data_IF_066338266636
#
_entry.id   IF_066338266636
#
_cell.length_a   1.000
_cell.length_b   1.000
_cell.length_c   1.000
_cell.angle_alpha   90.00
_cell.angle_beta   90.00
_cell.angle_gamma   90.00
#
_symmetry.space_group_name_H-M   'P 1'
#
loop_
_entity.id
_entity.type
_entity.pdbx_description
1 polymer ?
#
# COMPACT_ATOMS: atom_id res chain seq x y z
N UNK A 1 -18.20 -19.35 48.17
CA UNK A 1 -17.38 -17.81 48.35
C UNK A 1 -17.20 -17.63 46.61
N UNK A 2 -18.82 -17.24 46.01
CA UNK A 2 -19.38 -16.04 46.02
C UNK A 2 -18.37 -14.75 45.65
N UNK A 3 -17.94 -14.08 44.79
CA UNK A 3 -17.97 -12.36 44.48
C UNK A 3 -18.80 -12.21 43.45
N UNK A 4 -19.70 -11.26 44.18
CA UNK A 4 -20.39 -10.99 43.04
C UNK A 4 -19.94 -9.83 42.64
N UNK A 5 -20.00 -9.48 40.99
CA UNK A 5 -19.60 -8.25 40.35
C UNK A 5 -20.36 -6.98 40.61
N UNK A 6 -20.28 -5.93 40.68
CA UNK A 6 -21.39 -4.74 41.16
C UNK A 6 -20.87 -3.78 39.33
N UNK A 7 -22.72 -4.40 38.97
CA UNK A 7 -23.11 -3.25 38.15
C UNK A 7 -23.05 -1.52 38.79
N UNK A 8 -22.57 -0.95 37.86
CA UNK A 8 -22.38 0.98 38.79
C UNK A 8 -22.64 1.91 36.80
N UNK A 9 -23.87 1.58 36.47
CA UNK A 9 -24.37 2.60 36.03
C UNK A 9 -24.84 4.03 36.35
N UNK A 10 -23.58 4.98 36.16
CA UNK A 10 -23.87 6.17 37.00
C UNK A 10 -23.62 7.23 35.22
N UNK A 11 -25.35 7.58 34.77
CA UNK A 11 -25.90 8.82 34.25
C UNK A 11 -24.39 10.21 34.42
N UNK A 12 -24.00 10.87 33.25
CA UNK A 12 -23.64 11.96 34.06
C UNK A 12 -24.28 12.86 32.66
N UNK A 13 -25.36 13.71 32.60
CA UNK A 13 -26.21 14.67 31.51
C UNK A 13 -25.19 15.93 32.52
N UNK A 14 -24.12 16.76 31.76
CA UNK A 14 -24.64 18.69 31.29
C UNK A 14 -24.96 18.53 30.31
N UNK A 15 -26.39 19.43 30.38
CA UNK A 15 -27.24 20.27 29.59
C UNK A 15 -27.08 21.37 29.28
N UNK A 16 -26.14 22.06 28.25
CA UNK A 16 -26.34 23.50 27.51
C UNK A 16 -26.50 23.57 26.32
N UNK A 17 -27.83 23.89 25.87
CA UNK A 17 -28.25 25.19 24.96
C UNK A 17 -27.23 24.98 23.16
N UNK A 18 -27.95 25.10 22.59
CA UNK A 18 -28.48 25.75 21.54
C UNK A 18 -27.47 26.21 20.62
N UNK A 19 -26.91 25.98 19.47
CA UNK A 19 -26.83 26.47 17.89
C UNK A 19 -27.01 25.20 17.60
N UNK A 20 -28.52 25.78 16.52
CA UNK A 20 -29.43 25.12 15.43
C UNK A 20 -28.20 25.75 13.99
N UNK A 21 -27.41 24.85 14.33
CA UNK A 21 -26.29 24.87 12.95
C UNK A 21 -27.03 24.09 11.71
N UNK A 22 -28.07 24.43 10.50
CA UNK A 22 -28.43 23.94 10.02
C UNK A 22 -27.43 22.91 8.80
N UNK A 23 -27.34 22.01 8.87
CA UNK A 23 -26.41 20.74 7.99
C UNK A 23 -26.94 20.52 6.94
N UNK A 24 -27.08 21.61 6.06
CA UNK A 24 -27.54 21.32 4.60
C UNK A 24 -26.79 19.23 4.02
N UNK A 25 -28.06 18.71 4.03
CA UNK A 25 -28.37 17.33 3.33
C UNK A 25 -27.37 17.93 1.92
N UNK A 26 -26.06 17.54 1.73
CA UNK A 26 -25.19 17.45 0.36
C UNK A 26 -25.26 15.92 0.10
N UNK A 27 -25.16 15.28 -0.40
CA UNK A 27 -24.63 14.20 -1.40
C UNK A 27 -23.61 13.71 -0.52
N UNK A 28 -24.42 11.91 -0.32
CA UNK A 28 -23.63 10.76 -0.27
C UNK A 28 -22.78 9.68 -1.42
N UNK A 29 -22.34 10.92 -2.02
CA UNK A 29 -21.57 10.80 -3.82
C UNK A 29 -20.16 11.03 -3.17
N UNK A 30 -19.88 11.69 -2.18
CA UNK A 30 -18.76 12.40 -2.01
C UNK A 30 -17.57 11.18 -1.47
N UNK A 31 -17.97 10.17 -0.57
CA UNK A 31 -17.01 9.13 -0.58
C UNK A 31 -16.72 8.60 -1.10
N UNK A 32 -17.52 7.85 -2.47
CA UNK A 32 -16.58 6.86 -3.01
C UNK A 32 -15.62 7.41 -4.11
N UNK A 33 -15.59 8.86 -4.31
CA UNK A 33 -14.54 9.47 -5.50
C UNK A 33 -13.23 9.33 -5.03
N UNK A 34 -13.14 9.52 -3.84
CA UNK A 34 -11.66 9.22 -2.77
C UNK A 34 -10.77 8.08 -2.84
N UNK A 35 -11.81 6.91 -3.40
CA UNK A 35 -11.17 5.62 -3.54
C UNK A 35 -10.43 5.00 -5.00
N UNK A 36 -11.30 5.85 -5.78
CA UNK A 36 -11.01 5.84 -7.03
C UNK A 36 -9.46 6.66 -7.74
N UNK A 37 -9.89 8.14 -7.12
CA UNK A 37 -8.31 8.70 -7.03
C UNK A 37 -6.90 8.02 -7.05
N UNK A 38 -6.70 7.66 -5.21
CA UNK A 38 -5.97 7.11 -5.19
C UNK A 38 -5.15 5.89 -6.28
N UNK A 39 -6.40 5.17 -6.43
CA UNK A 39 -5.50 4.01 -7.67
C UNK A 39 -5.09 4.83 -8.76
N UNK A 40 -5.57 5.79 -9.57
CA UNK A 40 -5.47 6.48 -10.47
C UNK A 40 -4.04 7.12 -10.43
N UNK A 41 -4.07 7.92 -9.19
CA UNK A 41 -2.76 8.64 -9.12
C UNK A 41 -0.96 7.54 -8.77
N UNK A 42 -1.47 6.30 -8.66
CA UNK A 42 -0.39 5.82 -8.33
C UNK A 42 0.04 4.54 -9.93
N UNK A 43 -1.39 4.52 -10.96
CA UNK A 43 -0.83 4.07 -11.93
C UNK A 43 -1.30 4.41 -13.13
N UNK A 44 -1.01 5.84 -13.04
CA UNK A 44 -1.17 6.38 -14.32
C UNK A 44 -0.17 7.48 -13.94
N UNK A 45 0.45 7.62 -13.41
CA UNK A 45 1.90 8.16 -13.45
C UNK A 45 2.97 7.88 -14.03
N UNK A 46 2.83 8.98 -15.08
CA UNK A 46 3.85 9.16 -15.96
C UNK A 46 5.23 8.65 -15.74
N UNK A 47 5.50 7.83 -14.98
CA UNK A 47 7.12 7.78 -14.17
C UNK A 47 7.86 7.59 -15.17
N UNK A 48 8.82 8.79 -15.83
CA UNK A 48 9.59 8.93 -16.50
C UNK A 48 10.62 8.85 -15.84
N UNK A 49 10.91 7.41 -15.64
CA UNK A 49 11.76 7.25 -14.59
C UNK A 49 13.52 8.17 -14.98
N UNK A 50 13.18 9.41 -13.98
CA UNK A 50 14.56 9.65 -13.05
C UNK A 50 14.26 10.43 -11.70
N UNK A 51 15.27 9.62 -10.97
CA UNK A 51 15.06 9.57 -9.34
C UNK A 51 16.03 10.90 -9.01
N UNK A 52 16.71 11.33 -9.80
CA UNK A 52 17.39 12.44 -9.21
C UNK A 52 17.36 13.64 -8.44
N UNK A 53 16.16 13.63 -8.06
CA UNK A 53 15.64 14.40 -7.08
C UNK A 53 14.60 14.00 -6.07
N UNK A 54 14.44 12.42 -5.66
CA UNK A 54 13.57 11.62 -5.14
C UNK A 54 14.28 12.44 -3.57
N UNK A 55 13.09 13.25 -2.69
CA UNK A 55 13.84 13.27 -1.11
C UNK A 55 13.10 12.01 -0.16
N UNK A 56 14.15 11.68 0.61
CA UNK A 56 13.25 10.85 1.82
C UNK A 56 12.08 11.79 2.05
N UNK A 57 11.54 10.51 1.98
CA UNK A 57 10.02 10.57 2.22
C UNK A 57 10.03 11.18 3.93
N UNK A 58 9.05 11.56 4.68
CA UNK A 58 8.64 11.35 5.80
C UNK A 58 7.78 10.39 6.07
N UNK A 59 8.60 8.89 5.78
CA UNK A 59 7.23 8.06 6.40
C UNK A 59 8.48 6.90 7.46
N UNK A 60 7.57 6.15 7.14
CA UNK A 60 8.30 5.11 8.39
C UNK A 60 9.54 4.27 7.29
N UNK A 61 9.55 4.08 6.45
CA UNK A 61 10.28 3.72 5.63
C UNK A 61 11.31 4.69 5.55
N UNK A 62 11.03 6.06 5.08
CA UNK A 62 12.49 7.01 5.46
C UNK A 62 13.00 7.56 6.56
N UNK A 63 12.19 7.28 7.65
CA UNK A 63 12.96 7.57 8.96
C UNK A 63 13.76 6.59 9.98
N UNK A 64 13.26 4.77 9.28
CA UNK A 64 13.81 3.76 9.64
C UNK A 64 15.41 3.74 8.66
N UNK A 65 14.74 3.99 7.25
CA UNK A 65 16.29 3.85 6.84
C UNK A 65 17.30 5.13 7.41
N UNK A 66 17.03 6.09 7.50
CA UNK A 66 18.01 7.52 7.86
C UNK A 66 18.43 7.01 9.34
N UNK A 67 17.31 6.20 10.29
CA UNK A 67 17.91 6.05 11.68
C UNK A 67 19.21 4.73 11.40
N UNK A 68 18.75 3.79 10.30
CA UNK A 68 19.78 2.76 10.37
C UNK A 68 21.38 3.84 9.35
N UNK A 69 21.76 4.76 9.31
CA UNK A 69 22.46 5.55 8.46
C UNK A 69 22.58 5.66 6.66
N UNK A 70 21.80 4.55 6.50
CA UNK A 70 21.71 4.60 4.73
C UNK A 70 20.96 6.29 4.36
N UNK A 71 22.01 6.55 3.36
CA UNK A 71 22.04 7.67 2.48
C UNK A 71 21.42 7.40 1.18
N UNK A 72 22.21 6.14 0.04
CA UNK A 72 21.94 6.36 -0.95
C UNK A 72 20.75 5.91 -1.54
N UNK A 73 19.77 5.07 -0.87
CA UNK A 73 18.87 3.97 -1.49
C UNK A 73 17.48 4.82 -0.13
N UNK A 74 17.86 5.52 0.70
CA UNK A 74 16.60 5.91 1.56
C UNK A 74 15.96 6.43 1.32
N UNK A 75 15.77 7.51 -0.06
CA UNK A 75 15.04 8.16 -0.78
C UNK A 75 13.83 7.29 -1.65
N UNK A 76 14.56 6.20 -2.67
CA UNK A 76 13.67 5.02 -3.29
C UNK A 76 13.53 4.21 -2.19
N UNK A 77 13.34 3.59 -1.52
CA UNK A 77 13.09 2.90 0.02
C UNK A 77 11.78 3.31 0.28
N UNK A 78 11.59 4.70 0.44
CA UNK A 78 10.60 5.43 0.98
C UNK A 78 9.78 5.47 0.37
N UNK A 79 9.76 5.97 -1.09
CA UNK A 79 8.85 6.16 -2.07
C UNK A 79 8.00 4.51 -2.20
N UNK A 80 9.04 3.25 -2.55
CA UNK A 80 8.41 2.01 -2.50
C UNK A 80 7.90 1.67 -1.23
N UNK A 81 8.04 1.98 -0.35
CA UNK A 81 7.03 1.91 0.90
C UNK A 81 6.02 2.30 1.23
N UNK A 82 5.89 3.48 0.88
CA UNK A 82 4.43 4.61 0.24
C UNK A 82 3.66 3.93 -0.40
N UNK A 83 4.49 3.34 -1.58
CA UNK A 83 3.49 3.54 -2.95
C UNK A 83 2.93 1.73 -2.25
N UNK A 84 3.34 1.09 -1.75
CA UNK A 84 3.18 -0.45 -1.02
C UNK A 84 1.90 0.10 -0.20
N UNK A 85 2.07 0.45 0.94
CA UNK A 85 1.52 0.67 2.04
C UNK A 85 0.37 1.58 1.87
N UNK A 86 -0.11 2.26 0.57
CA UNK A 86 -0.99 3.09 0.17
C UNK A 86 -2.52 2.56 0.44
N UNK A 87 -3.49 3.05 1.24
CA UNK A 87 -4.59 2.66 1.57
C UNK A 87 -4.76 1.35 2.20
N UNK A 88 -3.46 0.64 3.64
CA UNK A 88 -3.64 -0.07 4.57
C UNK A 88 -3.45 0.39 5.70
N UNK A 89 -3.87 -0.09 6.61
CA UNK A 89 -2.98 -0.15 8.29
C UNK A 89 -1.90 -1.00 7.90
N UNK A 90 -1.10 -0.71 8.54
CA UNK A 90 0.08 -1.65 8.17
C UNK A 90 1.29 -1.32 9.35
N UNK A 91 1.73 -2.80 9.67
CA UNK A 91 3.23 -2.96 10.51
C UNK A 91 4.10 -3.64 9.53
N UNK A 92 5.80 -2.84 9.62
CA UNK A 92 6.89 -2.83 9.16
C UNK A 92 7.65 -3.83 9.93
N UNK A 93 8.34 -4.53 9.62
CA UNK A 93 10.03 -5.18 9.82
C UNK A 93 10.82 -4.30 9.16
N UNK A 94 12.04 -4.19 9.45
CA UNK A 94 13.29 -3.16 8.48
C UNK A 94 14.52 -4.64 8.85
N UNK A 95 14.73 -4.61 7.39
CA UNK A 95 16.02 -5.39 7.82
C UNK A 95 17.45 -5.34 6.92
N UNK A 96 17.97 -4.34 7.29
CA UNK A 96 19.33 -3.90 6.90
C UNK A 96 20.65 -4.76 7.64
N UNK A 97 22.15 -4.04 6.68
CA UNK A 97 23.33 -4.52 7.69
C UNK A 97 23.62 -3.21 8.09
N UNK A 98 23.62 -2.88 9.38
CA UNK A 98 23.78 -2.27 9.97
C UNK A 98 25.23 -1.48 9.88
N UNK A 99 26.19 -2.07 9.45
CA UNK A 99 27.60 -1.79 9.37
C UNK A 99 27.92 -1.17 8.28
N UNK A 100 26.87 -1.55 7.39
CA UNK A 100 27.05 -1.41 5.50
C UNK A 100 26.30 -1.40 4.75
N UNK A 101 24.94 -0.46 5.52
CA UNK A 101 23.71 -0.36 4.82
C UNK A 101 23.67 0.96 3.24
N UNK A 102 24.55 1.42 3.31
CA UNK A 102 24.75 2.21 2.12
C UNK A 102 25.62 1.05 1.19
N UNK A 103 25.88 0.19 1.00
CA UNK A 103 27.00 -0.95 0.32
C UNK A 103 25.70 -1.96 -0.01
N UNK A 104 24.78 -2.25 0.65
CA UNK A 104 23.98 -3.51 0.45
C UNK A 104 22.76 -3.08 0.28
N UNK A 105 21.55 -4.33 0.14
CA UNK A 105 20.52 -4.36 0.70
C UNK A 105 19.46 -3.89 1.84
N UNK A 106 18.65 -3.10 1.30
CA UNK A 106 17.94 -2.79 2.20
C UNK A 106 16.37 -3.41 2.08
N UNK A 107 15.44 -4.00 3.47
CA UNK A 107 14.20 -4.72 2.79
C UNK A 107 13.39 -4.51 3.86
N UNK A 108 12.03 -4.42 3.86
CA UNK A 108 11.16 -4.68 4.41
C UNK A 108 10.13 -5.81 4.35
N UNK A 109 9.85 -6.17 5.27
CA UNK A 109 8.39 -7.05 5.54
C UNK A 109 7.22 -6.52 5.86
N UNK A 110 6.03 -6.51 5.33
CA UNK A 110 4.97 -5.75 5.54
C UNK A 110 3.92 -6.01 6.11
N UNK A 111 3.25 -6.54 7.01
CA UNK A 111 1.95 -6.73 7.00
C UNK A 111 0.61 -6.07 6.78
N UNK A 112 -0.37 -6.26 6.45
CA UNK A 112 -1.26 -5.08 5.89
C UNK A 112 -2.41 -5.57 6.45
N UNK A 113 -3.34 -4.60 6.04
CA UNK A 113 -5.18 -4.51 6.23
C UNK A 113 -5.51 -3.65 5.64
N UNK A 114 -6.55 -4.32 5.12
CA UNK A 114 -6.98 -3.28 4.06
C UNK A 114 -8.59 -3.34 4.14
N UNK A 115 -9.58 -2.30 4.15
CA UNK A 115 -10.90 -2.53 4.30
C UNK A 115 -11.21 -2.17 2.79
N UNK A 116 -11.83 -2.90 1.97
CA UNK A 116 -12.55 -3.19 0.51
C UNK A 116 -14.25 -3.38 1.21
N UNK A 117 -14.78 -2.65 0.41
CA UNK A 117 -15.93 -2.55 0.40
C UNK A 117 -17.11 -3.46 2.12
N UNK A 118 -16.40 -2.61 2.87
CA UNK A 118 -16.54 -2.84 4.34
C UNK A 118 -16.54 -4.31 4.78
N UNK A 119 -15.40 -4.93 3.91
CA UNK A 119 -14.72 -6.45 4.72
C UNK A 119 -13.13 -6.27 4.66
N UNK A 120 -12.45 -6.76 5.98
CA UNK A 120 -10.93 -7.12 6.05
C UNK A 120 -10.48 -7.58 4.91
N UNK A 121 -9.81 -7.25 4.21
CA UNK A 121 -8.58 -8.38 3.24
C UNK A 121 -7.19 -7.73 4.12
N UNK A 122 -6.65 -8.70 4.02
CA UNK A 122 -5.06 -9.16 4.64
C UNK A 122 -4.04 -8.98 3.17
N UNK A 123 -3.34 -8.42 3.54
CA UNK A 123 -2.19 -8.44 2.97
C UNK A 123 -0.57 -8.79 3.30
N UNK A 124 0.36 -9.33 2.55
CA UNK A 124 1.57 -9.26 2.67
C UNK A 124 2.40 -9.22 1.73
N UNK A 125 3.73 -8.23 1.93
CA UNK A 125 4.39 -7.32 0.96
C UNK A 125 5.60 -7.28 1.51
N UNK A 126 6.43 -6.88 0.22
CA UNK A 126 7.42 -7.00 0.54
C UNK A 126 8.67 -5.55 -0.32
N UNK A 127 9.38 -4.39 0.18
CA UNK A 127 10.25 -3.31 -0.22
C UNK A 127 11.26 -4.10 -0.23
N UNK A 128 12.52 -4.06 -1.71
CA UNK A 128 13.32 -3.90 -1.43
C UNK A 128 14.16 -2.48 -1.71
N UNK A 129 15.61 -2.61 -1.52
CA UNK A 129 16.88 -1.06 -2.55
C UNK A 129 17.56 -1.56 -2.33
N UNK A 130 18.74 -1.83 -3.45
CA UNK A 130 20.03 -2.25 -3.38
C UNK A 130 20.88 -0.77 -4.20
N UNK A 131 21.86 -0.38 -3.81
CA UNK A 131 22.90 0.35 -4.12
C UNK A 131 23.45 -0.43 -6.00
N UNK A 132 23.17 0.19 -6.75
CA UNK A 132 23.80 0.11 -8.51
C UNK A 132 24.31 1.19 -8.89
N UNK A 133 25.81 0.89 -9.29
CA UNK A 133 27.01 1.51 -9.83
C UNK A 133 26.62 3.55 -9.60
N UNK A 134 26.04 3.73 -8.78
CA UNK A 134 26.10 5.48 -8.39
C UNK A 134 24.76 6.03 -7.75
N UNK A 135 24.17 4.57 -7.78
CA UNK A 135 22.41 5.46 -8.00
C UNK A 135 21.77 3.93 -6.98
N UNK A 136 20.83 3.75 -7.02
CA UNK A 136 20.07 2.40 -6.28
C UNK A 136 18.91 2.32 -7.35
N UNK A 137 18.41 0.67 -6.96
CA UNK A 137 17.44 -0.01 -7.85
C UNK A 137 16.69 -0.42 -6.69
N UNK A 138 15.33 -0.53 -6.79
CA UNK A 138 14.66 -1.07 -6.14
C UNK A 138 12.71 -2.02 -6.63
N UNK A 139 12.78 -2.56 -5.70
CA UNK A 139 11.48 -3.18 -6.32
C UNK A 139 10.39 -3.33 -4.68
N UNK A 140 8.90 -3.14 -4.67
CA UNK A 140 7.83 -3.63 -4.27
C UNK A 140 7.42 -4.71 -4.96
N UNK A 141 7.01 -5.56 -4.07
CA UNK A 141 6.02 -7.04 -4.44
C UNK A 141 4.88 -6.73 -3.01
N UNK A 142 3.56 -6.44 -3.66
CA UNK A 142 2.57 -6.09 -2.66
C UNK A 142 1.17 -7.47 -3.07
N UNK A 143 1.12 -7.77 -2.05
CA UNK A 143 0.27 -9.79 -2.37
C UNK A 143 -0.84 -9.28 -1.40
N UNK A 144 -2.41 -9.44 -2.01
CA UNK A 144 -3.42 -8.63 -1.55
C UNK A 144 -4.35 -10.18 -1.49
N UNK A 145 -5.30 -10.73 -0.63
CA UNK A 145 -6.45 -11.24 -0.77
C UNK A 145 -7.51 -10.77 -1.26
N UNK A 146 -8.06 -10.26 -2.10
CA UNK A 146 -9.18 -10.00 -2.39
C UNK A 146 -10.25 -10.81 -2.31
N UNK A 147 -12.18 -10.09 -1.57
CA UNK A 147 -13.33 -10.93 -1.44
C UNK A 147 -13.93 -10.50 -2.76
N UNK A 148 -13.03 -10.75 -4.16
CA UNK A 148 -13.46 -10.98 -5.66
C UNK A 148 -13.07 -11.77 -6.29
N UNK A 149 -13.29 -12.26 -7.43
CA UNK A 149 -12.97 -13.32 -8.01
C UNK A 149 -11.95 -12.09 -8.67
N UNK A 150 -11.27 -12.50 -9.93
CA UNK A 150 -9.78 -12.36 -10.56
C UNK A 150 -10.37 -11.56 -11.77
N UNK A 151 -11.57 -12.06 -11.88
CA UNK A 151 -12.71 -11.68 -13.42
C UNK A 151 -12.94 -10.40 -13.03
N UNK A 152 -13.51 -10.38 -11.77
CA UNK A 152 -14.09 -8.98 -11.04
C UNK A 152 -13.13 -7.95 -10.93
N UNK A 153 -11.78 -8.39 -10.21
CA UNK A 153 -10.64 -7.48 -10.31
C UNK A 153 -10.23 -7.43 -11.28
N UNK A 154 -10.21 -7.62 -12.53
CA UNK A 154 -9.66 -7.04 -13.75
C UNK A 154 -10.70 -5.82 -14.23
N UNK A 155 -12.28 -5.82 -14.02
CA UNK A 155 -13.22 -5.32 -14.74
C UNK A 155 -13.20 -3.81 -13.85
N UNK A 156 -12.69 -4.53 -12.28
CA UNK A 156 -13.55 -3.16 -11.44
C UNK A 156 -12.03 -2.48 -10.80
N UNK A 157 -10.99 -3.58 -10.83
CA UNK A 157 -9.93 -2.52 -10.26
C UNK A 157 -8.84 -2.46 -10.34
N UNK A 158 -8.55 -2.87 -12.34
CA UNK A 158 -7.03 -2.66 -12.81
C UNK A 158 -7.67 -1.38 -13.38
N UNK A 159 -6.27 -0.32 -13.58
CA UNK A 159 -6.59 0.78 -14.18
C UNK A 159 -7.04 0.82 -15.47
N UNK A 160 -7.42 1.25 -16.20
CA UNK A 160 -8.03 1.75 -17.97
C UNK A 160 -6.59 1.62 -18.80
N UNK A 161 -6.32 0.58 -19.78
CA UNK A 161 -5.17 0.54 -20.37
C UNK A 161 -4.19 -0.50 -20.16
N UNK A 162 -4.55 -1.24 -19.10
CA UNK A 162 -3.82 -2.64 -19.08
C UNK A 162 -3.85 -3.52 -19.62
N UNK A 163 -2.30 -3.95 -20.30
CA UNK A 163 -2.34 -4.99 -21.22
C UNK A 163 -2.29 -6.16 -20.68
N UNK A 164 -3.04 -6.98 -20.93
CA UNK A 164 -2.70 -8.81 -20.59
C UNK A 164 -1.72 -9.52 -21.18
N UNK A 165 -0.69 -9.83 -20.67
CA UNK A 165 0.87 -10.51 -21.32
C UNK A 165 0.56 -12.04 -21.51
N UNK A 166 2.02 -12.89 -21.80
CA UNK A 166 1.50 -14.26 -21.65
C UNK A 166 1.30 -14.57 -20.17
N UNK A 167 0.17 -15.97 -19.73
CA UNK A 167 0.15 -16.45 -18.60
C UNK A 167 1.36 -16.82 -18.28
N UNK A 168 1.94 -16.89 -16.99
CA UNK A 168 3.16 -17.68 -16.44
C UNK A 168 2.49 -18.77 -15.51
N UNK A 169 2.71 -19.74 -16.08
CA UNK A 169 2.12 -21.29 -15.60
C UNK A 169 0.61 -21.27 -15.27
N UNK A 170 -0.16 -20.96 -16.33
CA UNK A 170 -1.83 -19.87 -15.82
C UNK A 170 -2.02 -19.44 -14.88
N UNK A 171 -1.03 -18.60 -14.28
CA UNK A 171 -1.39 -17.19 -13.65
C UNK A 171 -1.25 -15.97 -14.91
N UNK A 172 -2.38 -15.45 -14.60
CA UNK A 172 -2.73 -14.16 -15.88
C UNK A 172 -1.74 -13.00 -15.44
N UNK A 173 -1.03 -12.82 -16.44
CA UNK A 173 -0.52 -11.78 -16.30
C UNK A 173 -0.50 -10.20 -16.53
N UNK A 174 -0.73 -9.29 -16.40
CA UNK A 174 -1.04 -7.57 -16.83
C UNK A 174 -0.22 -6.73 -16.76
N UNK A 175 0.67 -6.07 -17.75
CA UNK A 175 1.85 -5.17 -17.70
C UNK A 175 0.65 -3.37 -17.25
N UNK A 176 1.25 -3.16 -16.25
CA UNK A 176 1.05 -1.60 -16.16
C UNK A 176 0.86 -0.55 -16.45
N UNK A 177 0.97 0.61 -16.86
CA UNK A 177 1.57 1.78 -17.19
C UNK A 177 2.85 2.46 -16.37
N UNK A 178 3.76 2.04 -17.32
CA UNK A 178 5.14 2.19 -16.77
C UNK A 178 5.89 0.55 -16.80
N UNK A 179 6.23 0.92 -15.37
CA UNK A 179 7.35 -0.19 -14.93
C UNK A 179 6.97 -1.22 -14.00
N UNK A 180 5.45 -1.37 -13.81
CA UNK A 180 4.82 -2.24 -12.79
C UNK A 180 4.16 -3.44 -13.80
N UNK A 181 3.70 -4.95 -13.00
CA UNK A 181 3.10 -5.90 -13.68
C UNK A 181 2.08 -6.25 -12.33
N UNK A 182 1.37 -6.77 -12.61
CA UNK A 182 0.46 -7.43 -11.59
C UNK A 182 -0.06 -9.27 -12.04
N UNK A 183 0.24 -9.90 -11.57
CA UNK A 183 -0.35 -11.73 -11.44
C UNK A 183 -1.81 -11.67 -10.46
N UNK A 184 -2.78 -12.11 -11.06
CA UNK A 184 -3.62 -12.68 -10.81
C UNK A 184 -3.86 -14.14 -10.42
N UNK A 185 -4.39 -14.38 -9.19
CA UNK A 185 -4.33 -15.90 -8.74
C UNK A 185 -5.52 -16.51 -8.55
N UNK A 186 -6.48 -17.57 -8.87
CA UNK A 186 -7.68 -17.51 -7.87
C UNK A 186 -7.46 -18.21 -6.63
N UNK A 187 -8.02 -17.67 -5.81
CA UNK A 187 -8.19 -18.28 -4.24
C UNK A 187 -9.00 -19.53 -3.48
N UNK A 188 -10.47 -18.78 -4.50
CA UNK A 188 -11.88 -19.42 -4.58
C UNK A 188 -12.38 -19.05 -6.13
N UNK A 189 -13.57 -19.37 -6.10
CA UNK A 189 -14.38 -19.26 -7.07
C UNK A 189 -14.72 -17.66 -6.91
N UNK A 190 -14.52 -16.92 -5.71
CA UNK A 190 -15.03 -15.49 -5.06
C UNK A 190 -13.96 -15.03 -4.29
N UNK A 191 -12.57 -15.07 -4.27
CA UNK A 191 -11.47 -14.74 -3.74
C UNK A 191 -10.60 -14.97 -4.59
N UNK A 192 -9.69 -13.85 -4.94
CA UNK A 192 -8.23 -13.51 -6.06
C UNK A 192 -6.82 -13.20 -4.89
N UNK A 193 -5.82 -13.76 -5.37
CA UNK A 193 -4.90 -13.23 -4.87
C UNK A 193 -4.13 -12.48 -6.02
N UNK A 194 -4.21 -11.20 -5.38
CA UNK A 194 -3.51 -10.07 -6.21
C UNK A 194 -2.26 -9.84 -5.63
N UNK A 195 -0.91 -9.88 -7.25
CA UNK A 195 0.49 -9.73 -6.75
C UNK A 195 0.57 -8.71 -7.75
N UNK A 196 0.98 -7.32 -7.19
CA UNK A 196 1.52 -6.46 -7.82
C UNK A 196 2.95 -5.93 -7.80
N UNK A 197 3.63 -6.14 -8.51
CA UNK A 197 5.35 -5.64 -8.78
C UNK A 197 5.82 -4.88 -9.52
N UNK A 198 6.91 -3.76 -8.42
CA UNK A 198 6.53 -2.77 -9.39
C UNK A 198 8.36 -1.78 -9.00
N UNK A 199 8.75 -1.87 -10.10
CA UNK A 199 10.26 -1.84 -10.10
C UNK A 199 10.40 0.18 -10.16
N UNK A 200 11.86 0.32 -9.55
CA UNK A 200 11.84 2.00 -9.53
C UNK A 200 13.45 1.92 -9.43
N UNK A 201 14.20 2.53 -10.53
CA UNK A 201 15.13 2.94 -10.34
C UNK A 201 15.68 4.55 -10.33
N UNK A 202 16.88 4.91 -9.24
CA UNK A 202 17.44 6.17 -8.89
C UNK A 202 18.81 6.27 -9.75
N UNK A 203 18.94 7.29 -10.66
CA UNK A 203 19.70 7.47 -11.55
C UNK A 203 20.40 9.39 -11.11
#
# INVERSE_FOLDING_TARGET
MSKKQPDNSKSFRPHIQGKMMKILSIGGIALVLIIISVIYVTLTGNYKNKASSIKVLNNLFGQQAEQMGMKRCAALFSVLGETLTANSQYSAQIISTPKAANRHTIQSLVGQIYNVNNKISKGASTVFAAPVDGGCEGMMIRTVLTPQSCTEVVKDQLPKGVERQNDLAETALFRLPGSGYVMLMPASASSCVVVTALNLTDE
#
